data_IF_727978995722
#
_entry.id   IF_727978995722
#
_cell.length_a   1.000
_cell.length_b   1.000
_cell.length_c   1.000
_cell.angle_alpha   90.00
_cell.angle_beta   90.00
_cell.angle_gamma   90.00
#
_symmetry.space_group_name_H-M   'P 1'
#
loop_
_entity.id
_entity.type
_entity.pdbx_description
1 polymer ?
#
# COMPACT_ATOMS: atom_id res chain seq x y z
N UNK A 1 17.56 -7.78 16.98
CA UNK A 1 16.61 -8.45 17.82
C UNK A 1 15.59 -7.25 18.27
N UNK A 2 16.02 -5.65 18.21
CA UNK A 2 14.96 -4.62 19.15
C UNK A 2 14.04 -4.48 17.88
N UNK A 3 14.19 -4.55 16.60
CA UNK A 3 13.48 -4.00 15.11
C UNK A 3 12.33 -4.93 15.49
N UNK A 4 11.94 -6.05 15.66
CA UNK A 4 10.99 -7.00 16.12
C UNK A 4 10.18 -6.91 16.75
N UNK A 5 10.68 -5.43 17.87
CA UNK A 5 9.03 -5.19 18.92
C UNK A 5 9.04 -3.33 18.08
N UNK A 6 9.46 -3.32 16.80
CA UNK A 6 8.69 -2.15 16.75
C UNK A 6 7.95 -2.85 15.16
N UNK A 7 8.26 -3.77 14.59
CA UNK A 7 6.86 -4.85 13.62
C UNK A 7 5.80 -4.18 14.07
N UNK A 8 5.27 -4.93 15.37
CA UNK A 8 3.85 -4.50 15.37
C UNK A 8 2.98 -3.40 15.79
N UNK A 9 4.08 -2.32 16.38
CA UNK A 9 3.38 -1.01 16.11
C UNK A 9 3.23 -0.34 14.57
N UNK A 10 4.11 -0.45 14.08
CA UNK A 10 4.27 -0.09 12.06
C UNK A 10 3.52 -1.17 11.46
N UNK A 11 3.12 -2.18 11.72
CA UNK A 11 2.08 -3.29 11.22
C UNK A 11 0.97 -2.45 11.40
N UNK A 12 0.52 -2.14 12.91
CA UNK A 12 -1.01 -1.51 13.01
C UNK A 12 -0.87 -0.29 12.62
N UNK A 13 -0.34 0.59 12.68
CA UNK A 13 -0.67 1.87 11.94
C UNK A 13 -0.38 1.93 10.58
N UNK A 14 0.30 1.00 10.01
CA UNK A 14 -0.02 0.83 8.04
C UNK A 14 -1.23 -0.14 7.58
N UNK A 15 -1.34 -1.23 9.20
CA UNK A 15 -3.09 -1.04 8.34
C UNK A 15 -4.24 -0.65 8.72
N UNK A 16 -4.17 -0.06 9.75
CA UNK A 16 -5.01 1.14 10.42
C UNK A 16 -5.05 2.08 9.09
N UNK A 17 -4.56 3.12 8.54
CA UNK A 17 -4.73 3.61 7.29
C UNK A 17 -4.85 3.30 6.23
N UNK A 18 -4.29 1.95 5.75
CA UNK A 18 -5.43 1.38 4.57
C UNK A 18 -6.39 0.50 4.89
N UNK A 19 -6.35 -0.18 5.42
CA UNK A 19 -7.81 -0.58 6.05
C UNK A 19 -9.18 0.00 5.23
N UNK A 20 -9.30 1.06 5.53
CA UNK A 20 -10.66 2.04 4.80
C UNK A 20 -10.64 2.27 3.62
N UNK A 21 -9.47 2.39 2.64
CA UNK A 21 -9.09 2.53 1.62
C UNK A 21 -9.70 1.03 0.48
N UNK A 22 -8.58 0.59 1.23
CA UNK A 22 -8.80 -1.35 0.62
C UNK A 22 -10.16 -1.83 0.85
N UNK A 23 -10.83 -1.71 1.85
CA UNK A 23 -12.14 -2.34 1.84
C UNK A 23 -13.51 -1.59 1.06
N UNK A 24 -13.19 -0.33 0.50
CA UNK A 24 -13.81 0.56 -0.04
C UNK A 24 -13.62 0.12 -1.58
N UNK A 25 -12.29 -0.52 -1.84
CA UNK A 25 -12.28 -0.93 -3.27
C UNK A 25 -12.19 -2.25 -3.81
N UNK A 26 -11.91 -3.13 -2.61
CA UNK A 26 -12.44 -4.56 -2.93
C UNK A 26 -13.81 -5.04 -3.15
N UNK A 27 -14.66 -4.72 -2.86
CA UNK A 27 -16.14 -4.96 -2.64
C UNK A 27 -16.39 -6.57 -2.88
N UNK A 28 -17.49 -6.80 -2.96
CA UNK A 28 -17.22 -8.14 -2.43
C UNK A 28 -17.02 -9.17 -3.63
N UNK A 29 -16.26 -8.76 -4.44
CA UNK A 29 -15.81 -9.87 -6.03
C UNK A 29 -14.31 -10.03 -6.43
N UNK A 30 -13.55 -8.51 -6.03
CA UNK A 30 -12.29 -8.68 -5.65
C UNK A 30 -11.44 -9.61 -5.47
N UNK A 31 -10.55 -10.03 -6.34
CA UNK A 31 -9.89 -11.42 -6.32
C UNK A 31 -8.31 -11.00 -5.44
N UNK A 32 -8.05 -11.92 -4.92
CA UNK A 32 -6.19 -11.53 -4.22
C UNK A 32 -5.97 -11.33 -5.34
N UNK A 33 -5.24 -12.09 -6.49
CA UNK A 33 -5.15 -11.69 -7.69
C UNK A 33 -5.09 -10.04 -8.77
N UNK A 34 -5.97 -9.51 -8.46
CA UNK A 34 -6.19 -8.12 -8.64
C UNK A 34 -5.60 -7.42 -7.94
N UNK A 35 -4.83 -7.52 -6.87
CA UNK A 35 -4.25 -6.83 -5.92
C UNK A 35 -2.32 -6.84 -6.74
N UNK A 36 -2.27 -8.04 -7.21
CA UNK A 36 -0.38 -8.04 -7.71
C UNK A 36 -0.29 -7.06 -9.14
N UNK A 37 -1.33 -6.42 -9.90
CA UNK A 37 -1.00 -5.36 -10.38
C UNK A 37 0.45 -4.60 -10.08
N UNK A 38 1.37 -4.98 -11.22
CA UNK A 38 2.43 -3.52 -10.41
C UNK A 38 2.79 -2.77 -10.23
N UNK A 39 1.52 -1.61 -10.58
CA UNK A 39 1.60 -0.39 -9.98
C UNK A 39 0.94 -0.73 -8.67
N UNK A 40 -0.13 -1.60 -8.09
CA UNK A 40 -0.63 -1.75 -7.01
C UNK A 40 0.51 -1.81 -6.21
N UNK A 41 1.33 -2.70 -6.50
CA UNK A 41 2.03 -3.86 -5.65
C UNK A 41 3.19 -2.34 -5.02
N UNK A 42 3.88 -1.48 -5.98
CA UNK A 42 4.80 -0.54 -5.73
C UNK A 42 4.23 0.26 -5.01
N UNK A 43 2.56 0.77 -5.64
CA UNK A 43 2.15 1.69 -4.46
C UNK A 43 2.20 1.08 -2.84
N UNK A 44 1.31 -0.28 -2.86
CA UNK A 44 1.05 -0.58 -1.48
C UNK A 44 1.91 -0.56 -1.07
N UNK A 45 3.51 -1.43 -1.15
CA UNK A 45 4.73 -1.86 -0.41
C UNK A 45 5.57 -0.79 0.20
N UNK A 46 5.36 0.55 -1.04
CA UNK A 46 6.27 1.96 -0.77
C UNK A 46 5.15 2.49 0.49
N UNK A 47 4.09 2.73 0.10
CA UNK A 47 2.95 2.95 1.68
C UNK A 47 3.46 2.84 2.72
N UNK A 48 3.34 1.47 2.94
CA UNK A 48 3.51 0.16 3.81
C UNK A 48 5.05 1.05 4.71
N UNK A 49 6.12 0.52 3.74
CA UNK A 49 6.98 1.31 4.32
C UNK A 49 7.76 2.60 4.94
N UNK A 50 6.92 3.36 3.71
CA UNK A 50 6.82 4.98 4.28
C UNK A 50 6.17 5.24 5.85
N UNK A 51 4.91 4.42 5.99
CA UNK A 51 3.77 4.51 6.92
C UNK A 51 5.00 4.07 8.49
N UNK A 52 5.69 2.61 8.06
CA UNK A 52 6.33 2.04 9.08
C UNK A 52 7.58 3.03 9.89
N UNK A 53 8.38 2.93 8.90
CA UNK A 53 9.39 4.41 9.00
C UNK A 53 9.42 5.90 9.66
N UNK A 54 7.82 6.10 9.44
CA UNK A 54 7.21 7.68 9.84
C UNK A 54 6.84 6.88 11.83
N UNK A 55 6.59 6.01 11.76
CA UNK A 55 5.61 5.02 12.86
C UNK A 55 7.01 4.59 13.87
N UNK A 56 7.95 4.19 13.41
CA UNK A 56 9.05 3.41 14.76
C UNK A 56 10.96 3.42 14.36
N UNK A 57 11.13 4.76 12.97
CA UNK A 57 12.22 4.92 12.77
C UNK A 57 12.54 4.37 11.48
N UNK A 58 13.50 4.44 10.83
CA UNK A 58 13.99 3.59 10.41
C UNK A 58 14.33 1.68 10.44
N UNK A 59 13.82 0.76 9.61
CA UNK A 59 13.71 -0.46 9.45
C UNK A 59 14.63 -1.45 9.11
N UNK A 60 15.67 -2.13 9.46
CA UNK A 60 16.18 -3.15 8.86
C UNK A 60 15.30 -3.90 7.89
N UNK A 61 16.20 -4.55 6.50
CA UNK A 61 15.64 -4.89 5.28
C UNK A 61 14.70 -6.19 5.53
N UNK A 62 14.59 -7.30 6.57
CA UNK A 62 14.22 -7.95 7.34
C UNK A 62 13.00 -7.79 8.09
N UNK A 63 13.07 -6.85 8.69
CA UNK A 63 11.67 -6.23 9.69
C UNK A 63 10.78 -5.87 8.59
N UNK A 64 11.38 -4.87 7.54
CA UNK A 64 10.34 -4.23 6.90
C UNK A 64 9.96 -4.99 5.78
N UNK A 65 10.34 -6.11 5.36
CA UNK A 65 9.66 -7.24 4.70
C UNK A 65 8.43 -7.68 5.09
N UNK A 66 8.87 -8.04 6.40
CA UNK A 66 7.82 -8.85 7.26
C UNK A 66 6.56 -7.76 7.92
N UNK A 67 6.91 -6.74 7.79
CA UNK A 67 5.65 -5.62 8.02
C UNK A 67 4.78 -5.50 6.42
N UNK A 68 5.41 -4.87 5.50
CA UNK A 68 4.75 -5.39 4.06
C UNK A 68 4.03 -6.30 4.04
N UNK A 69 4.62 -7.75 3.94
CA UNK A 69 4.23 -9.36 4.14
C UNK A 69 2.81 -9.43 4.71
N UNK A 70 2.84 -8.77 6.15
CA UNK A 70 2.07 -9.12 6.49
C UNK A 70 1.16 -8.10 6.77
N UNK A 71 1.07 -6.83 6.27
CA UNK A 71 -0.21 -5.66 6.50
C UNK A 71 -0.72 -6.18 4.98
N UNK A 72 -0.40 -6.44 3.74
CA UNK A 72 -0.77 -6.61 2.11
C UNK A 72 -1.22 -8.11 2.51
N UNK A 73 -0.72 -9.32 3.18
CA UNK A 73 -1.47 -10.39 3.15
C UNK A 73 -2.55 -9.88 4.19
N UNK A 74 -2.99 -9.07 5.10
CA UNK A 74 -3.90 -9.02 6.07
C UNK A 74 -5.23 -8.10 4.61
N UNK A 75 -4.69 -7.49 4.06
CA UNK A 75 -5.19 -6.53 3.58
C UNK A 75 -6.03 -7.08 2.20
N UNK A 76 -5.48 -8.14 1.28
CA UNK A 76 -5.88 -8.12 0.31
C UNK A 76 -5.49 -9.89 -0.21
N UNK A 77 -5.54 -10.48 1.20
CA UNK A 77 -5.64 -12.01 1.04
C UNK A 77 -4.65 -12.68 0.25
N UNK A 78 -3.57 -11.67 -0.77
CA UNK A 78 -2.47 -12.50 -1.70
C UNK A 78 -1.40 -13.27 -0.40
N UNK A 79 -1.51 -14.34 -0.30
CA UNK A 79 -0.12 -14.91 0.08
C UNK A 79 1.29 -14.60 0.36
N UNK A 80 1.84 -14.36 1.68
CA UNK A 80 2.66 -13.30 1.98
C UNK A 80 4.13 -13.65 1.35
N UNK A 81 4.59 -14.92 0.95
CA UNK A 81 5.31 -15.41 -0.15
C UNK A 81 5.55 -15.06 -1.71
N UNK A 82 3.86 -14.57 -1.91
CA UNK A 82 4.16 -14.35 -3.47
C UNK A 82 4.28 -12.72 -3.43
N UNK A 83 4.07 -12.19 -2.50
CA UNK A 83 3.98 -10.59 -2.15
C UNK A 83 5.65 -10.10 -2.03
N UNK A 84 6.62 -11.06 -1.17
CA UNK A 84 7.42 -10.86 -1.37
C UNK A 84 8.53 -10.74 -2.36
N UNK A 85 8.24 -12.56 -3.35
CA UNK A 85 8.82 -12.73 -4.44
C UNK A 85 8.45 -11.45 -5.59
N UNK A 86 7.05 -11.31 -5.59
CA UNK A 86 6.70 -10.09 -6.37
C UNK A 86 7.19 -8.54 -6.44
N UNK A 87 7.38 -8.09 -5.28
CA UNK A 87 8.22 -6.67 -4.96
C UNK A 87 9.73 -6.94 -5.23
N UNK A 88 10.37 -7.82 -5.16
CA UNK A 88 11.84 -8.36 -5.12
C UNK A 88 11.83 -8.44 -7.04
N UNK A 89 10.97 -9.35 -7.82
CA UNK A 89 10.82 -9.43 -9.21
C UNK A 89 10.96 -7.68 -9.79
N UNK A 90 10.14 -7.31 -9.81
CA UNK A 90 9.33 -5.95 -10.26
C UNK A 90 10.59 -5.14 -9.47
N UNK A 91 10.97 -5.08 -8.78
CA UNK A 91 12.15 -3.80 -8.14
C UNK A 91 13.86 -4.04 -9.27
N UNK A 92 13.86 -5.51 -8.57
CA UNK A 92 15.00 -5.70 -10.01
C UNK A 92 14.93 -5.52 -11.61
N UNK A 93 13.83 -5.79 -12.05
CA UNK A 93 13.72 -5.51 -13.24
C UNK A 93 13.27 -4.07 -13.64
N UNK A 94 13.41 -2.98 -12.69
CA UNK A 94 13.07 -1.63 -12.58
C UNK A 94 11.46 -1.55 -13.73
N UNK A 95 10.36 -2.19 -12.95
CA UNK A 95 9.51 -2.22 -14.00
C UNK A 95 8.52 -0.70 -13.70
N UNK A 96 8.65 -0.03 -14.85
CA UNK A 96 7.97 1.14 -14.99
C UNK A 96 6.37 1.71 -13.92
N UNK A 97 5.54 0.71 -14.23
CA UNK A 97 4.74 0.91 -13.41
C UNK A 97 4.66 0.42 -11.91
N UNK A 98 5.27 -0.50 -11.63
CA UNK A 98 6.12 -0.68 -10.10
C UNK A 98 6.25 0.94 -9.62
N UNK A 99 7.33 1.07 -10.47
CA UNK A 99 8.06 2.88 -9.85
C UNK A 99 6.58 4.03 -9.71
N UNK A 100 6.17 3.93 -10.79
CA UNK A 100 4.74 5.11 -11.06
C UNK A 100 3.91 4.35 -9.80
N UNK A 101 3.79 3.46 -9.10
CA UNK A 101 2.72 3.34 -7.83
C UNK A 101 3.81 3.89 -6.95
N UNK A 102 5.35 3.02 -6.57
CA UNK A 102 6.13 3.80 -5.41
C UNK A 102 5.58 5.43 -5.68
N UNK A 103 6.34 6.25 -6.74
CA UNK A 103 5.49 7.80 -6.29
C UNK A 103 4.68 8.20 -6.22
N UNK A 104 3.62 7.74 -6.29
CA UNK A 104 2.17 7.53 -6.08
C UNK A 104 2.23 7.57 -4.47
N UNK A 105 2.73 6.47 -4.05
CA UNK A 105 2.64 6.19 -2.30
C UNK A 105 3.36 7.41 -1.49
N UNK A 106 4.18 8.24 -2.48
CA UNK A 106 4.84 9.46 -1.68
C UNK A 106 3.81 10.72 -1.73
N UNK A 107 3.13 10.69 -2.98
CA UNK A 107 2.12 11.54 -3.15
C UNK A 107 0.64 11.51 -2.26
N UNK A 108 0.26 10.46 -2.25
CA UNK A 108 -0.71 9.91 -0.79
C UNK A 108 -0.08 9.95 0.56
N UNK A 109 1.06 10.27 0.74
CA UNK A 109 1.70 10.33 2.18
C UNK A 109 1.96 11.81 2.62
N UNK A 110 1.89 12.64 1.84
CA UNK A 110 2.16 13.98 2.05
C UNK A 110 0.91 14.20 1.92
N UNK A 111 -0.76 14.30 0.64
CA UNK A 111 -1.72 14.23 1.18
C UNK A 111 -1.99 14.25 2.33
N UNK A 112 -1.86 12.73 3.56
CA UNK A 112 -2.25 12.12 4.20
C UNK A 112 -1.76 13.25 5.84
N UNK A 113 -0.61 13.57 5.08
CA UNK A 113 0.19 14.79 6.36
C UNK A 113 -0.90 15.70 6.66
N UNK A 114 -1.23 16.19 5.25
CA UNK A 114 -1.58 17.57 4.96
C UNK A 114 -3.06 17.31 5.39
N UNK A 115 -3.84 16.15 5.66
CA UNK A 115 -5.42 16.03 5.97
C UNK A 115 -5.49 15.87 7.65
N UNK A 116 -5.70 16.96 8.59
CA UNK A 116 -5.69 16.34 9.56
C UNK A 116 -7.24 15.72 10.15
N UNK A 117 -8.20 15.76 9.45
CA UNK A 117 -9.42 15.38 9.31
C UNK A 117 -10.24 14.83 8.19
N UNK A 118 -10.64 13.59 8.74
CA UNK A 118 -11.66 12.43 7.06
C UNK A 118 -12.49 13.43 6.74
N UNK A 119 -13.30 14.22 6.65
CA UNK A 119 -14.22 15.33 6.62
C UNK A 119 -13.58 16.55 5.65
N UNK A 120 -12.48 17.31 5.91
CA UNK A 120 -12.19 18.04 4.75
C UNK A 120 -11.76 17.50 3.36
N UNK A 121 -11.33 18.98 2.66
CA UNK A 121 -11.25 18.45 1.33
C UNK A 121 -9.74 18.00 0.90
N UNK A 122 -9.07 17.91 1.80
CA UNK A 122 -7.86 16.91 1.84
C UNK A 122 -8.00 15.39 2.10
N UNK A 123 -9.20 15.25 2.28
CA UNK A 123 -10.14 13.25 2.16
C UNK A 123 -9.79 13.30 0.89
N UNK A 124 -10.79 14.18 -0.07
CA UNK A 124 -10.95 14.02 -1.40
C UNK A 124 -9.55 13.23 -2.50
N UNK A 125 -8.59 14.30 -2.22
CA UNK A 125 -7.28 14.19 -2.22
C UNK A 125 -6.30 12.76 -2.81
N UNK A 126 -6.72 12.58 -1.34
CA UNK A 126 -6.97 10.66 -0.81
C UNK A 126 -7.15 9.93 -1.20
N UNK A 127 -8.50 10.18 -1.66
CA UNK A 127 -9.49 9.54 -2.87
C UNK A 127 -9.13 9.38 -3.93
N UNK A 128 -8.98 10.57 -4.68
CA UNK A 128 -8.60 10.82 -6.38
C UNK A 128 -7.11 9.94 -6.05
N UNK A 129 -6.27 10.46 -5.50
CA UNK A 129 -4.95 9.56 -5.49
C UNK A 129 -5.21 7.66 -5.35
N UNK A 130 -5.68 7.64 -4.52
CA UNK A 130 -6.01 6.15 -4.64
C UNK A 130 -7.22 5.48 -5.61
N UNK A 131 -7.93 6.15 -6.35
CA UNK A 131 -8.34 6.14 -7.40
C UNK A 131 -7.18 5.57 -8.47
N UNK A 132 -6.46 6.83 -8.66
CA UNK A 132 -5.63 6.44 -9.62
C UNK A 132 -4.46 5.81 -9.72
N UNK A 133 -4.29 5.10 -8.86
CA UNK A 133 -2.93 4.20 -8.35
C UNK A 133 -3.70 2.37 -7.83
N UNK A 134 -5.22 2.40 -7.76
CA UNK A 134 -5.05 1.28 -6.67
C UNK A 134 -6.73 0.91 -8.10
N UNK A 135 -7.57 1.74 -7.48
CA UNK A 135 -8.96 1.53 -8.27
C UNK A 135 -9.07 1.30 -9.51
N UNK A 136 -8.63 1.84 -10.49
CA UNK A 136 -8.22 1.71 -12.06
C UNK A 136 -7.37 0.76 -12.85
N UNK A 137 -7.00 -0.05 -11.89
CA UNK A 137 -6.15 -1.35 -12.12
C UNK A 137 -6.79 -2.71 -11.50
N UNK A 138 -7.88 -2.21 -10.16
CA UNK A 138 -8.89 -3.47 -9.74
C UNK A 138 -9.55 -3.64 -10.69
N UNK A 139 -10.13 -2.37 -11.76
CA UNK A 139 -11.23 -2.65 -11.83
C UNK A 139 -11.13 -1.22 -13.96
N UNK A 140 -10.26 -2.73 -14.83
CA UNK A 140 -9.42 -1.34 -15.54
C UNK A 140 -10.74 -0.92 -16.63
N UNK A 141 -12.20 -1.72 -16.39
CA UNK A 141 -13.62 -1.73 -17.57
C UNK A 141 -14.36 -1.17 -16.78
N UNK A 142 -14.52 -0.41 -15.59
CA UNK A 142 -15.40 0.36 -15.13
C UNK A 142 -15.59 1.93 -15.70
N UNK A 143 -16.35 2.67 -17.02
CA UNK A 143 -16.11 3.57 -16.57
C UNK A 143 -16.97 4.42 -15.35
N UNK A 144 -16.27 5.65 -14.99
CA UNK A 144 -16.31 6.07 -13.99
C UNK A 144 -17.40 6.99 -14.10
N UNK A 145 -18.60 6.82 -12.97
CA UNK A 145 -20.16 7.00 -13.49
C UNK A 145 -20.77 8.60 -12.95
#
# INVERSE_FOLDING_TARGET
MFDLLKVRPARRAAYSVLEPFVQKSAGSESQAGDWLQPQILGFLATLVTLIAERTCGQLRTHALAAVQASVLNALTGIGPELIGEEICLLSSRRDPAFTAGSLGAIAFLEALDAAPDPQDGDWKALEDLWGEHVERYIRPNQPFI
#
